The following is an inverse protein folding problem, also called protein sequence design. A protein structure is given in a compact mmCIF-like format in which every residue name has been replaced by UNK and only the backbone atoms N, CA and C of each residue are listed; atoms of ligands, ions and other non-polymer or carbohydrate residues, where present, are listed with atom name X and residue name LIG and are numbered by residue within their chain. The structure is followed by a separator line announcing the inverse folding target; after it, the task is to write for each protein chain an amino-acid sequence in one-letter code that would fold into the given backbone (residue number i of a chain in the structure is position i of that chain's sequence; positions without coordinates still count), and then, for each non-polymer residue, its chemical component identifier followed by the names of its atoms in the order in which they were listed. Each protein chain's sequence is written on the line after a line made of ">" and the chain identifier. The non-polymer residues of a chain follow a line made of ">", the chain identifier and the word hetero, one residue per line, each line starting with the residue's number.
data_IF_372329776801
#
_entry.id   IF_372329776801
#
_cell.length_a   1.000
_cell.length_b   1.000
_cell.length_c   1.000
_cell.angle_alpha   90.00
_cell.angle_beta   90.00
_cell.angle_gamma   90.00
#
_symmetry.space_group_name_H-M   'P 1'
#
loop_
_entity.id
_entity.type
_entity.pdbx_description
1 polymer ?
#
# COMPACT_ATOMS: atom_id res chain seq x y z
N UNK A 1 -12.58 -4.87 13.03
CA UNK A 1 -12.94 -4.37 11.82
C UNK A 1 -12.67 -4.92 10.85
N UNK A 2 -13.80 -3.90 9.54
CA UNK A 2 -13.86 -4.90 8.15
C UNK A 2 -12.69 -3.91 7.55
N UNK A 3 -12.57 -4.58 6.94
CA UNK A 3 -11.78 -3.60 5.22
C UNK A 3 -12.51 -4.12 4.25
N UNK A 4 -12.69 -2.78 3.61
CA UNK A 4 -13.20 -3.14 2.44
C UNK A 4 -12.27 -3.60 1.46
N UNK A 5 -12.80 -4.25 0.35
CA UNK A 5 -12.22 -4.68 -1.05
C UNK A 5 -12.18 -3.79 -1.94
N UNK A 6 -10.81 -3.58 -2.22
CA UNK A 6 -11.15 -2.75 -3.93
C UNK A 6 -10.17 -3.29 -4.58
N UNK A 7 -10.47 -2.44 -6.00
CA UNK A 7 -9.41 -3.13 -6.74
C UNK A 7 -8.68 -1.67 -7.09
N UNK A 8 -7.12 -1.88 -7.60
CA UNK A 8 -6.10 -0.66 -7.59
C UNK A 8 -5.53 -1.24 -9.02
N UNK A 9 -5.72 0.20 -9.71
CA UNK A 9 -4.81 -0.37 -11.16
C UNK A 9 -3.34 0.37 -10.19
N UNK A 10 -2.29 -0.51 -10.47
CA UNK A 10 -0.95 0.28 -10.17
C UNK A 10 0.30 -0.22 -11.85
N UNK A 11 0.98 1.13 -11.17
CA UNK A 11 0.94 2.03 -12.77
C UNK A 11 1.33 2.76 -13.24
N UNK A 12 1.22 3.33 -14.02
CA UNK A 12 2.17 3.09 -14.96
C UNK A 12 3.78 2.53 -15.20
N UNK A 13 4.33 2.16 -14.66
CA UNK A 13 5.72 1.78 -14.35
C UNK A 13 6.56 2.01 -15.64
N UNK A 14 7.04 1.40 -16.81
CA UNK A 14 7.69 1.86 -17.94
C UNK A 14 7.17 2.42 -18.98
N UNK A 15 5.87 2.46 -19.28
CA UNK A 15 4.79 2.57 -20.49
C UNK A 15 3.36 3.31 -20.21
N UNK A 16 2.90 4.24 -20.33
CA UNK A 16 1.47 4.22 -20.17
C UNK A 16 0.61 3.25 -20.24
N UNK A 17 0.67 1.87 -21.05
CA UNK A 17 -0.23 0.77 -20.83
C UNK A 17 0.38 -0.54 -20.10
N UNK A 18 1.65 -0.33 -19.19
CA UNK A 18 1.84 -1.03 -18.47
C UNK A 18 1.42 -1.32 -17.02
N UNK A 19 0.18 -1.59 -16.51
CA UNK A 19 -0.20 -1.29 -14.87
C UNK A 19 -0.87 -2.79 -15.00
N UNK A 20 -0.93 -3.05 -13.86
CA UNK A 20 -1.92 -4.60 -13.27
C UNK A 20 -2.42 -3.98 -12.37
N UNK A 21 -4.24 -4.69 -12.15
CA UNK A 21 -4.83 -4.80 -11.56
C UNK A 21 -4.00 -5.91 -10.13
N UNK A 22 -4.24 -5.17 -9.45
CA UNK A 22 -3.97 -5.60 -7.89
C UNK A 22 -5.39 -5.97 -6.89
N UNK A 23 -5.56 -6.74 -6.43
CA UNK A 23 -6.82 -6.76 -5.22
C UNK A 23 -5.98 -6.40 -4.22
N UNK A 24 -7.04 -5.46 -3.28
CA UNK A 24 -6.21 -4.58 -2.35
C UNK A 24 -7.55 -4.40 -0.85
N UNK A 25 -7.00 -3.93 0.06
CA UNK A 25 -8.08 -3.54 1.00
C UNK A 25 -8.33 -2.12 1.17
N UNK A 26 -9.03 -1.23 1.43
CA UNK A 26 -8.96 0.19 1.74
C UNK A 26 -8.35 0.31 3.09
N UNK A 27 -8.22 1.19 3.43
CA UNK A 27 -7.76 1.71 4.77
C UNK A 27 -8.27 2.79 5.61
N UNK A 28 -8.54 4.16 4.36
CA UNK A 28 -8.65 5.13 4.11
C UNK A 28 -9.09 5.77 3.01
N UNK A 29 -10.03 6.60 2.88
CA UNK A 29 -10.89 7.21 1.05
C UNK A 29 -9.39 7.26 0.02
N UNK A 30 -8.11 7.27 1.18
CA UNK A 30 -6.57 7.46 0.09
C UNK A 30 -5.25 6.40 -0.15
N UNK A 31 -5.84 5.85 0.91
CA UNK A 31 -4.49 4.65 1.51
C UNK A 31 -5.12 3.11 1.02
N UNK A 32 -4.66 2.42 0.43
CA UNK A 32 -4.88 0.97 0.22
C UNK A 32 -3.31 -0.29 0.38
N UNK A 33 -3.79 -1.34 0.92
CA UNK A 33 -2.94 -2.22 1.30
C UNK A 33 -3.28 -3.29 0.03
N UNK A 34 -2.25 -4.28 -0.74
CA UNK A 34 -2.24 -5.26 -1.10
C UNK A 34 -1.27 -5.91 -1.43
N UNK A 35 -0.81 -6.80 -1.40
CA UNK A 35 0.30 -8.25 -1.89
C UNK A 35 0.53 -8.26 -2.92
N UNK A 36 2.11 -8.17 -3.10
CA UNK A 36 2.92 -8.46 -4.13
C UNK A 36 4.14 -9.06 -3.91
N UNK A 37 4.38 -10.21 -4.35
CA UNK A 37 6.02 -10.72 -4.35
C UNK A 37 5.86 -11.35 -2.63
N UNK A 38 4.77 -12.13 -2.12
CA UNK A 38 4.51 -12.50 -0.34
C UNK A 38 5.05 -11.24 0.35
N UNK A 39 4.96 -9.81 -0.10
CA UNK A 39 4.79 -8.28 0.27
C UNK A 39 4.11 -7.67 0.64
N UNK A 40 3.39 -7.35 1.90
CA UNK A 40 2.54 -6.38 2.09
C UNK A 40 2.99 -4.91 1.51
N UNK A 41 2.13 -4.26 0.80
CA UNK A 41 2.54 -2.69 -0.19
C UNK A 41 1.62 -1.88 0.71
N UNK A 42 1.99 -0.82 0.93
CA UNK A 42 0.87 0.61 1.41
C UNK A 42 0.95 1.55 -0.11
N UNK A 43 -0.08 1.50 0.01
CA UNK A 43 -0.05 2.81 -1.76
C UNK A 43 -1.40 4.25 -1.04
N UNK A 44 -0.33 4.99 -1.81
CA UNK A 44 -2.14 6.02 -1.59
C UNK A 44 -2.57 5.64 -3.27
N UNK A 45 -4.25 6.01 -2.99
CA UNK A 45 -4.84 5.83 -3.80
C UNK A 45 -5.68 6.80 -4.49
N UNK A 46 -6.03 6.91 -5.18
CA UNK A 46 -7.75 7.74 -5.97
C UNK A 46 -8.44 6.83 -6.46
N UNK A 47 -9.85 7.08 -5.78
CA UNK A 47 -11.16 6.64 -6.44
C UNK A 47 -11.22 7.14 -7.87
N UNK A 48 -11.26 5.91 -8.90
CA UNK A 48 -11.42 6.16 -10.38
C UNK A 48 -13.35 6.69 -10.44
N UNK A 49 -13.15 8.15 -10.73
CA UNK A 49 -13.95 9.06 -11.34
C UNK A 49 -14.69 8.87 -12.38
N UNK A 50 -14.40 7.95 -13.01
CA UNK A 50 -14.12 8.02 -14.84
C UNK A 50 -15.85 7.51 -15.31
N UNK A 51 -16.13 7.63 -16.55
CA UNK A 51 -17.81 7.36 -17.10
C UNK A 51 -18.12 5.90 -16.72
N UNK A 52 -19.09 5.57 -15.58
CA UNK A 52 -19.44 4.01 -15.81
C UNK A 52 -19.67 4.04 -14.19
N UNK A 53 -19.96 2.73 -13.85
CA UNK A 53 -20.46 2.11 -12.36
C UNK A 53 -19.03 1.38 -11.46
N UNK A 54 -18.12 2.02 -11.43
CA UNK A 54 -16.99 1.25 -11.08
C UNK A 54 -16.34 1.88 -9.67
N UNK A 55 -17.42 1.99 -8.92
CA UNK A 55 -17.48 1.55 -7.05
C UNK A 55 -16.33 1.80 -6.34
N UNK A 56 -15.25 0.59 -6.89
CA UNK A 56 -14.70 -0.39 -5.85
C UNK A 56 -13.29 -0.03 -6.70
N UNK A 57 -13.49 0.63 -8.03
CA UNK A 57 -12.07 0.95 -8.73
C UNK A 57 -11.53 2.11 -8.21
N UNK A 58 -10.04 1.87 -7.65
CA UNK A 58 -8.73 2.86 -7.62
C UNK A 58 -7.77 2.89 -8.29
N UNK A 59 -7.06 3.55 -8.22
CA UNK A 59 -5.96 4.33 -9.22
C UNK A 59 -4.78 4.51 -7.99
N UNK A 60 -3.23 3.94 -8.10
CA UNK A 60 -2.55 3.96 -7.46
C UNK A 60 -2.06 5.90 -8.18
N UNK A 61 -1.80 6.33 -6.85
CA UNK A 61 -1.09 7.57 -7.21
C UNK A 61 0.63 7.91 -7.36
N UNK A 62 0.71 8.96 -7.60
CA UNK A 62 2.41 8.51 -8.09
C UNK A 62 2.83 8.80 -6.25
N UNK A 63 3.34 7.60 -5.90
CA UNK A 63 4.50 7.86 -4.78
C UNK A 63 5.64 7.38 -5.50
N UNK A 64 7.17 8.07 -5.19
CA UNK A 64 7.82 7.38 -6.15
C UNK A 64 8.97 5.98 -5.67
N UNK A 65 7.86 6.10 -3.88
CA UNK A 65 8.15 4.27 -3.55
C UNK A 65 7.03 4.03 -3.05
N UNK A 66 6.93 3.10 -3.31
CA UNK A 66 5.88 1.57 -2.71
C UNK A 66 6.11 1.71 -1.09
N UNK A 67 5.79 1.70 -0.18
CA UNK A 67 6.11 1.48 1.67
C UNK A 67 5.53 0.02 1.50
N UNK A 68 6.83 -0.82 1.44
CA UNK A 68 6.94 -2.14 1.99
C UNK A 68 6.69 -1.98 3.68
N UNK A 69 4.93 -2.72 3.83
CA UNK A 69 4.97 -2.98 5.75
C UNK A 69 5.01 -4.38 6.27
N UNK A 70 4.96 -5.05 5.26
CA UNK A 70 5.37 -6.73 5.93
C UNK A 70 5.75 -7.66 4.50
N UNK A 71 6.47 -8.37 5.57
CA UNK A 71 6.77 -10.02 4.42
C UNK A 71 6.14 -10.53 4.91
N UNK A 72 5.24 -12.02 4.48
CA UNK A 72 4.35 -12.62 4.78
C UNK A 72 4.41 -13.91 3.53
N UNK A 73 4.84 -15.12 3.47
CA UNK A 73 5.37 -16.01 2.29
C UNK A 73 3.85 -16.43 1.96
N UNK A 74 2.89 -16.46 2.43
CA UNK A 74 1.40 -16.35 1.95
C UNK A 74 0.13 -15.10 2.65
N UNK A 75 -0.97 -14.65 1.65
CA UNK A 75 -1.55 -14.26 1.74
C UNK A 75 -2.56 -13.76 2.93
N UNK A 76 -2.22 -13.11 4.26
CA UNK A 76 -2.72 -13.79 5.11
C UNK A 76 -3.85 -12.44 5.76
N UNK A 77 -5.14 -12.97 5.94
CA UNK A 77 -6.31 -11.76 6.42
C UNK A 77 -5.78 -11.52 7.60
N UNK A 78 -5.09 -12.51 8.70
CA UNK A 78 -4.60 -11.59 9.52
C UNK A 78 -3.78 -10.99 9.84
N UNK A 79 -2.69 -11.10 8.88
CA UNK A 79 -1.55 -9.64 8.63
C UNK A 79 -2.10 -8.66 8.42
N UNK A 80 -2.74 -8.50 6.76
CA UNK A 80 -3.29 -7.22 7.03
C UNK A 80 -4.32 -6.60 8.37
N UNK A 81 -5.48 -7.09 8.75
CA UNK A 81 -6.05 -6.67 9.79
C UNK A 81 -4.57 -5.87 11.07
N UNK A 82 -3.81 -6.62 11.02
CA UNK A 82 -2.51 -6.71 12.04
C UNK A 82 -2.15 -5.35 11.87
N UNK A 83 -1.43 -5.21 10.45
CA UNK A 83 -0.90 -4.31 9.93
C UNK A 83 -1.93 -2.74 9.80
N UNK A 84 -3.12 -3.32 9.13
CA UNK A 84 -4.52 -1.56 8.97
C UNK A 84 -4.56 -1.38 10.54
N UNK A 85 -4.42 -1.91 11.74
CA UNK A 85 -4.75 -1.57 13.21
C UNK A 85 -3.22 -0.86 13.44
N UNK A 86 -2.74 -1.14 12.94
CA UNK A 86 -1.05 -0.10 13.70
C UNK A 86 -0.99 0.96 12.95
N UNK A 87 -0.94 0.95 11.16
CA UNK A 87 -1.40 1.94 10.76
C UNK A 87 -2.39 3.49 10.99
N UNK A 88 -3.32 2.79 11.22
CA UNK A 88 -4.54 3.44 11.82
C UNK A 88 -4.56 4.00 13.12
N UNK A 89 -3.42 3.43 13.74
CA UNK A 89 -3.33 3.82 15.49
C UNK A 89 -2.55 4.83 15.48
N UNK A 90 -1.24 4.27 14.89
CA UNK A 90 -0.04 5.25 14.52
C UNK A 90 0.06 7.05 14.34
N UNK A 91 0.52 7.62 14.63
CA UNK A 91 0.90 8.95 14.04
C UNK A 91 1.61 8.69 12.25
N UNK A 92 1.67 9.62 11.83
CA UNK A 92 2.41 9.03 10.17
C UNK A 92 4.25 9.35 11.09
N UNK A 93 4.33 10.18 11.92
CA UNK A 93 5.68 10.57 12.29
C UNK A 93 6.23 8.57 13.41
N UNK A 94 5.96 7.86 13.63
CA UNK A 94 5.61 6.72 14.57
C UNK A 94 5.72 5.75 13.37
N UNK A 95 5.25 5.80 12.09
CA UNK A 95 5.01 5.19 11.00
C UNK A 95 6.19 5.18 10.10
N UNK A 96 6.54 6.10 9.74
CA UNK A 96 8.35 6.46 9.71
C UNK A 96 9.40 6.08 10.27
N UNK A 97 9.20 6.04 11.54
CA UNK A 97 10.07 5.44 12.49
C UNK A 97 10.10 4.22 12.44
N UNK A 98 8.93 3.34 12.70
CA UNK A 98 8.96 1.64 12.79
C UNK A 98 9.21 1.59 11.29
N UNK A 99 8.99 1.93 9.95
CA UNK A 99 9.60 1.59 9.11
C UNK A 99 10.73 1.44 8.57
N UNK A 100 11.00 2.81 8.76
CA UNK A 100 12.48 3.18 8.45
C UNK A 100 13.90 2.59 10.11
N UNK A 101 13.52 2.14 10.73
CA UNK A 101 14.50 1.47 11.81
C UNK A 101 13.92 0.15 11.64
N UNK A 102 13.21 -0.71 11.37
CA UNK A 102 12.99 -2.01 11.10
C UNK A 102 13.60 -2.65 10.09
N UNK A 103 13.44 -1.75 8.48
CA UNK A 103 13.81 -2.39 7.21
C UNK A 103 14.96 -2.18 6.99
N UNK A 104 16.15 -3.16 7.48
CA UNK A 104 17.48 -2.98 7.33
C UNK A 104 18.05 -2.10 5.73
N UNK A 105 17.49 -2.71 4.34
CA UNK A 105 16.85 -1.89 3.04
C UNK A 105 16.97 -0.29 3.23
N UNK A 106 16.15 0.01 4.09
CA UNK A 106 15.25 1.38 3.72
C UNK A 106 16.28 2.56 4.46
N UNK A 107 17.91 1.65 5.23
CA UNK A 107 18.64 3.12 5.78
C UNK A 107 19.23 3.51 4.49
N UNK A 108 18.94 2.26 3.91
CA UNK A 108 19.84 2.59 2.39
C UNK A 108 19.17 3.43 0.74
N UNK A 109 18.17 3.73 1.08
CA UNK A 109 17.12 3.96 -0.03
C UNK A 109 16.79 5.32 0.85
N UNK A 110 16.49 5.71 2.19
CA UNK A 110 16.35 6.77 2.48
C UNK A 110 17.39 7.73 3.29
N UNK A 111 18.75 7.10 2.99
CA UNK A 111 20.01 7.56 4.22
C UNK A 111 19.64 8.55 5.18
N UNK A 112 18.92 7.78 5.66
CA UNK A 112 18.95 7.94 7.44
C UNK A 112 20.12 8.19 7.93
N UNK A 113 20.89 9.22 8.20
CA UNK A 113 22.32 9.04 9.50
C UNK A 113 21.84 8.62 10.46
N UNK A 114 22.29 7.55 11.88
CA UNK A 114 22.12 7.29 12.89
C UNK A 114 22.42 8.21 13.92
#
# INVERSE_FOLDING_TARGET
>A
MSLERIVVVDGPFFDAQDYELRQAFLLTPDLALYYDGGRLILRAVQQFNGVGEHTHLYISCELGESVRVALDEEERMETVVKVARKLLSMSALDFLIDCVMHDPDAVDEFGVIR
#
